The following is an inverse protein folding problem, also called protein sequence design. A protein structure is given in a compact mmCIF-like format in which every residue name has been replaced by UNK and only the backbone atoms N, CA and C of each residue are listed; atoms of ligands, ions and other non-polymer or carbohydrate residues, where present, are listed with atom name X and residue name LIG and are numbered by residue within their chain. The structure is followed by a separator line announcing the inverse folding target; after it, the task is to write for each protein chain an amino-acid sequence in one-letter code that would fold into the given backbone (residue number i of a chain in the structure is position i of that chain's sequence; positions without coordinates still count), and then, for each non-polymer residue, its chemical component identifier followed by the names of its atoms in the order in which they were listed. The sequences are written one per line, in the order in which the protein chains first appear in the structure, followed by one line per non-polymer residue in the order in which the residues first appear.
data_IF_312301806689
#
_entry.id   IF_312301806689
#
_cell.length_a   1.000
_cell.length_b   1.000
_cell.length_c   1.000
_cell.angle_alpha   90.00
_cell.angle_beta   90.00
_cell.angle_gamma   90.00
#
_symmetry.space_group_name_H-M   'P 1'
#
loop_
_entity.id
_entity.type
_entity.pdbx_description
1 polymer ?
#
# COMPACT_ATOMS: atom_id res chain seq x y z
N UNK A 1 20.00 9.59 11.58
CA UNK A 1 19.64 8.67 11.88
C UNK A 1 18.49 7.83 10.81
N UNK A 2 18.84 6.96 10.19
CA UNK A 2 18.13 6.20 8.50
C UNK A 2 16.78 6.29 9.11
N UNK A 3 15.49 6.65 7.99
CA UNK A 3 14.76 6.35 7.78
C UNK A 3 13.50 6.23 6.39
N UNK A 4 12.79 5.43 6.69
CA UNK A 4 12.16 5.23 5.39
C UNK A 4 10.42 5.52 5.21
N UNK A 5 10.22 6.19 4.13
CA UNK A 5 8.96 6.86 3.69
C UNK A 5 7.94 5.32 3.43
N UNK A 6 7.26 5.21 3.18
CA UNK A 6 5.84 3.77 3.22
C UNK A 6 5.02 4.74 2.74
N UNK A 7 5.11 4.37 0.91
CA UNK A 7 3.66 5.24 0.45
C UNK A 7 2.57 4.04 -0.15
N UNK A 8 1.46 3.48 0.29
CA UNK A 8 0.73 2.80 -0.29
C UNK A 8 -0.68 3.70 -1.40
N UNK A 9 -0.56 3.10 -2.42
CA UNK A 9 -1.52 3.57 -3.46
C UNK A 9 -2.39 2.99 -4.02
N UNK A 10 -3.84 3.36 -4.08
CA UNK A 10 -4.74 2.30 -4.20
C UNK A 10 -5.88 3.35 -4.92
N UNK A 11 -6.46 2.68 -6.11
CA UNK A 11 -7.51 3.01 -6.93
C UNK A 11 -8.79 1.65 -6.65
N UNK A 12 -9.68 2.00 -6.02
CA UNK A 12 -10.70 0.83 -6.42
C UNK A 12 -11.55 0.73 -7.72
N UNK A 13 -11.74 -0.31 -8.41
CA UNK A 13 -12.56 -0.80 -9.29
C UNK A 13 -13.07 -2.40 -8.54
N UNK A 14 -14.18 -2.35 -8.31
CA UNK A 14 -14.92 -2.88 -7.70
C UNK A 14 -15.02 -4.56 -7.52
N UNK A 15 -14.74 -5.90 -7.53
CA UNK A 15 -14.78 -6.89 -7.30
C UNK A 15 -15.07 -7.89 -6.23
N UNK A 16 -16.34 -8.29 -5.45
CA UNK A 16 -16.37 -9.28 -4.43
C UNK A 16 -16.88 -11.14 -4.96
N UNK A 17 -16.25 -11.86 -3.66
CA UNK A 17 -16.99 -13.34 -3.58
C UNK A 17 -15.95 -14.31 -2.77
N UNK A 18 -16.68 -15.13 -1.49
CA UNK A 18 -16.33 -15.62 -0.34
C UNK A 18 -15.78 -16.53 0.56
N UNK A 19 -14.74 -16.55 1.37
CA UNK A 19 -13.86 -17.80 2.35
C UNK A 19 -14.45 -18.47 3.77
N UNK A 20 -13.88 -19.38 3.80
CA UNK A 20 -13.30 -19.73 5.32
C UNK A 20 -11.83 -20.23 5.32
N UNK A 21 -11.33 -20.20 6.49
CA UNK A 21 -9.54 -20.31 6.45
C UNK A 21 -9.04 -21.50 7.09
N UNK A 22 -7.76 -22.24 6.79
CA UNK A 22 -6.95 -22.89 7.48
C UNK A 22 -5.43 -22.30 7.07
N UNK A 23 -4.64 -22.03 8.28
CA UNK A 23 -3.40 -21.23 8.42
C UNK A 23 -2.26 -22.19 7.03
N UNK A 24 -1.15 -21.65 6.65
CA UNK A 24 0.10 -22.04 5.57
C UNK A 24 1.17 -21.95 6.63
N UNK A 25 1.56 -23.23 6.29
CA UNK A 25 3.12 -23.07 7.21
C UNK A 25 4.49 -22.86 6.42
N UNK A 26 4.58 -22.48 5.71
CA UNK A 26 5.91 -21.99 5.18
C UNK A 26 5.24 -20.26 3.72
N UNK A 27 6.21 -19.81 4.05
CA UNK A 27 6.40 -18.36 3.02
C UNK A 27 7.38 -18.55 1.96
N UNK A 28 6.61 -19.25 0.74
CA UNK A 28 7.07 -19.37 -0.78
C UNK A 28 6.62 -18.41 -1.08
N UNK A 29 7.19 -17.65 -2.39
CA UNK A 29 7.01 -16.73 -3.22
C UNK A 29 6.06 -18.14 -4.65
N UNK A 30 4.83 -17.79 -4.69
CA UNK A 30 4.41 -18.65 -5.54
C UNK A 30 3.85 -17.60 -7.17
N UNK A 31 4.69 -16.67 -6.68
CA UNK A 31 5.01 -15.29 -8.23
C UNK A 31 6.19 -14.87 -8.29
N UNK A 32 7.04 -15.13 -8.60
CA UNK A 32 8.37 -14.00 -8.52
C UNK A 32 7.98 -12.49 -9.49
N UNK A 33 8.61 -11.65 -8.79
CA UNK A 33 8.55 -10.01 -9.20
C UNK A 33 9.37 -9.74 -10.40
N UNK A 34 8.42 -9.33 -11.05
CA UNK A 34 8.60 -8.22 -12.72
C UNK A 34 10.01 -7.13 -12.48
N UNK A 35 11.22 -7.81 -12.13
CA UNK A 35 12.12 -7.29 -11.71
C UNK A 35 12.77 -6.38 -12.76
N UNK A 36 13.12 -4.93 -12.80
CA UNK A 36 13.23 -3.83 -13.88
C UNK A 36 14.32 -3.01 -13.18
N UNK A 37 13.83 -1.46 -13.74
CA UNK A 37 14.67 -0.55 -13.82
C UNK A 37 13.88 0.55 -13.54
N UNK A 38 13.70 1.82 -12.40
CA UNK A 38 13.68 2.86 -12.14
C UNK A 38 13.83 4.02 -13.09
N UNK A 39 13.16 3.51 -14.85
CA UNK A 39 13.07 4.76 -15.63
C UNK A 39 11.96 3.43 -17.04
N UNK A 40 11.88 4.27 -17.86
CA UNK A 40 10.87 3.29 -19.28
C UNK A 40 9.53 3.09 -18.73
N UNK A 41 9.42 1.44 -18.88
CA UNK A 41 7.86 0.81 -18.09
C UNK A 41 8.23 0.53 -16.71
N UNK A 42 6.37 0.50 -16.01
CA UNK A 42 6.42 0.22 -14.83
C UNK A 42 7.10 -1.14 -14.31
N UNK A 43 8.22 -1.66 -13.48
CA UNK A 43 8.76 -2.67 -13.20
C UNK A 43 8.80 -2.76 -11.56
N UNK A 44 8.99 -3.52 -10.87
CA UNK A 44 9.34 -3.78 -9.81
C UNK A 44 11.27 -3.50 -9.50
N UNK A 45 10.97 -2.43 -8.73
CA UNK A 45 12.49 -2.22 -8.75
C UNK A 45 12.84 -1.79 -6.74
N UNK A 46 14.24 -1.41 -6.73
CA UNK A 46 15.34 -0.92 -5.73
C UNK A 46 16.11 -0.21 -6.12
N UNK A 47 15.82 1.17 -6.32
CA UNK A 47 16.92 2.13 -7.14
C UNK A 47 17.54 2.76 -5.56
N UNK A 48 18.36 1.44 -4.69
CA UNK A 48 19.35 2.01 -3.65
C UNK A 48 18.52 2.02 -2.47
N UNK A 49 17.65 1.86 -2.37
CA UNK A 49 17.11 1.49 -0.88
C UNK A 49 18.08 0.65 -0.08
N UNK A 50 18.34 0.57 0.97
CA UNK A 50 19.52 -0.63 2.04
C UNK A 50 18.36 -1.60 2.57
N UNK A 51 18.59 -3.18 2.92
CA UNK A 51 17.70 -4.03 3.49
C UNK A 51 17.22 -2.74 4.66
N UNK A 52 15.96 -3.56 5.02
CA UNK A 52 15.02 -2.94 6.10
C UNK A 52 15.38 -2.78 7.22
N UNK A 53 16.23 -3.55 7.51
CA UNK A 53 16.67 -3.66 9.35
C UNK A 53 17.49 -2.95 9.18
N UNK A 54 18.47 -1.37 8.38
CA UNK A 54 18.56 -0.71 8.43
C UNK A 54 18.20 0.27 8.95
N UNK A 55 16.61 0.52 8.83
CA UNK A 55 15.87 1.66 8.76
C UNK A 55 15.27 1.36 10.42
N UNK A 56 15.40 2.23 11.18
CA UNK A 56 14.97 2.22 12.22
C UNK A 56 13.58 2.67 12.80
N UNK A 57 13.34 3.85 11.57
CA UNK A 57 11.91 4.06 12.13
C UNK A 57 11.29 3.91 10.23
N UNK A 58 9.73 3.21 10.41
CA UNK A 58 9.12 3.30 9.19
C UNK A 58 8.06 4.22 9.21
N UNK A 59 7.92 5.20 8.40
CA UNK A 59 7.14 6.25 8.41
C UNK A 59 6.05 5.64 6.94
N UNK A 60 4.81 5.20 7.68
CA UNK A 60 3.73 4.91 6.39
C UNK A 60 2.62 6.22 6.39
N UNK A 61 2.82 6.35 5.02
CA UNK A 61 1.18 7.17 4.61
C UNK A 61 0.52 6.34 3.33
N UNK A 62 -0.70 6.36 3.37
CA UNK A 62 -2.08 5.71 2.57
C UNK A 62 -3.14 5.75 3.37
N UNK A 63 -3.84 4.52 2.58
CA UNK A 63 -5.22 4.55 3.05
C UNK A 63 -5.92 3.27 3.50
N UNK A 64 -7.03 2.19 3.84
CA UNK A 64 -7.44 1.54 4.46
C UNK A 64 -6.36 0.55 4.15
N UNK A 65 -5.74 -0.31 3.33
CA UNK A 65 -4.67 -1.32 3.57
C UNK A 65 -3.20 -0.75 4.81
N UNK A 66 -3.58 0.03 4.66
CA UNK A 66 -2.02 0.45 5.91
C UNK A 66 -2.61 0.81 6.79
N UNK A 67 -3.81 1.39 7.15
CA UNK A 67 -4.28 2.42 8.24
C UNK A 67 -4.19 1.36 9.44
N UNK A 68 -3.61 1.83 10.68
CA UNK A 68 -3.40 1.00 11.61
C UNK A 68 -4.59 1.09 13.03
N UNK A 69 -5.04 2.21 13.04
CA UNK A 69 -6.14 2.75 13.37
C UNK A 69 -6.13 3.77 13.99
N UNK A 70 -4.59 4.39 14.55
CA UNK A 70 -4.66 5.51 15.11
C UNK A 70 -4.21 6.84 14.45
N UNK A 71 -3.59 6.90 13.30
CA UNK A 71 -3.11 7.92 12.31
C UNK A 71 -2.84 8.80 12.52
N UNK A 72 -2.35 9.14 13.86
CA UNK A 72 -0.93 9.87 13.99
C UNK A 72 0.09 10.37 14.28
N UNK A 73 0.70 8.96 13.93
CA UNK A 73 1.87 8.62 14.10
C UNK A 73 2.34 8.02 15.66
N UNK A 74 1.53 7.69 16.20
CA UNK A 74 1.67 7.17 17.68
C UNK A 74 1.78 6.32 18.03
N UNK A 75 1.46 5.55 19.71
CA UNK A 75 1.19 4.04 19.78
C UNK A 75 -0.20 3.75 19.16
N UNK A 76 0.51 2.20 18.44
CA UNK A 76 -0.87 1.88 17.77
C UNK A 76 -1.35 0.61 19.06
N UNK A 77 -3.46 1.07 19.11
CA UNK A 77 -3.65 0.37 19.47
C UNK A 77 -3.81 -1.17 19.26
N UNK A 78 -4.03 -2.20 20.38
CA UNK A 78 -3.89 -3.82 19.50
C UNK A 78 -4.79 -3.60 18.80
N UNK A 79 -4.41 -4.67 17.78
CA UNK A 79 -6.12 -5.61 16.88
C UNK A 79 -6.35 -6.79 17.68
N UNK A 80 -7.37 -6.03 18.54
CA UNK A 80 -8.59 -6.84 19.02
C UNK A 80 -9.88 -6.49 18.19
N UNK A 81 -11.03 -8.14 17.74
CA UNK A 81 -11.88 -7.67 17.49
C UNK A 81 -12.91 -7.58 18.73
N UNK A 82 -13.94 -6.88 18.60
CA UNK A 82 -14.44 -7.03 19.71
C UNK A 82 -16.14 -7.12 18.97
N UNK A 83 -16.65 -7.88 18.71
CA UNK A 83 -18.14 -7.93 18.35
C UNK A 83 -19.23 -7.02 18.71
N UNK A 84 -20.21 -7.00 17.71
CA UNK A 84 -20.61 -7.92 16.80
C UNK A 84 -19.66 -6.92 15.23
N UNK A 85 -18.71 -6.17 15.98
CA UNK A 85 -17.87 -4.70 14.93
C UNK A 85 -16.53 -6.40 14.38
N UNK A 86 -16.57 -7.03 13.24
CA UNK A 86 -15.56 -7.62 13.26
C UNK A 86 -13.89 -6.85 13.06
N UNK A 87 -13.73 -5.51 13.00
CA UNK A 87 -12.78 -4.41 12.72
C UNK A 87 -11.57 -4.46 13.75
N UNK A 88 -10.32 -5.07 13.80
CA UNK A 88 -9.54 -5.42 14.94
C UNK A 88 -9.07 -3.63 15.33
N UNK A 89 -9.70 -3.74 16.30
CA UNK A 89 -8.64 -1.88 16.91
C UNK A 89 -8.83 -0.74 15.56
N UNK A 90 -10.10 -0.88 15.06
CA UNK A 90 -10.07 0.80 13.98
C UNK A 90 -9.99 0.35 12.68
N UNK A 91 -8.96 -1.01 12.48
CA UNK A 91 -8.37 -1.34 11.49
C UNK A 91 -9.55 -1.96 10.26
N UNK A 92 -9.26 -1.58 8.69
CA UNK A 92 -10.10 -2.41 7.80
C UNK A 92 -9.66 -3.48 7.56
N UNK A 93 -9.25 -4.43 8.35
CA UNK A 93 -8.85 -5.86 8.41
C UNK A 93 -9.68 -6.43 10.17
N UNK A 94 -9.48 -7.86 9.93
CA UNK A 94 -9.94 -8.48 10.89
C UNK A 94 -8.44 -8.83 12.01
N UNK A 95 -7.45 -8.21 12.16
CA UNK A 95 -6.00 -8.58 12.42
C UNK A 95 -5.23 -7.38 12.35
N UNK A 96 -4.00 -7.18 12.52
CA UNK A 96 -2.71 -6.50 12.27
C UNK A 96 -2.71 -5.97 10.40
N UNK A 97 -2.24 -5.12 10.48
CA UNK A 97 -2.14 -4.50 8.93
C UNK A 97 -0.60 -4.68 8.30
N UNK A 98 -0.25 -5.56 7.55
CA UNK A 98 1.19 -5.47 6.85
C UNK A 98 2.14 -4.63 7.69
N UNK A 99 2.06 -3.29 7.58
CA UNK A 99 2.70 -2.54 7.91
C UNK A 99 3.89 -3.02 9.35
N UNK A 100 2.94 -3.37 10.14
CA UNK A 100 2.98 -3.57 11.35
C UNK A 100 4.07 -4.88 11.46
N UNK A 101 4.26 -6.15 10.52
CA UNK A 101 4.42 -7.17 10.60
C UNK A 101 6.05 -7.06 9.89
N UNK A 102 5.94 -5.43 9.27
CA UNK A 102 7.47 -5.51 8.49
C UNK A 102 8.13 -4.53 9.92
N UNK A 103 7.38 -3.94 10.74
CA UNK A 103 8.42 -3.48 12.25
C UNK A 103 9.21 -4.46 13.32
N UNK A 104 7.64 -5.62 13.00
CA UNK A 104 7.96 -6.47 13.73
C UNK A 104 9.43 -7.08 13.18
N UNK A 105 9.62 -7.76 11.96
CA UNK A 105 10.88 -7.96 11.67
C UNK A 105 11.79 -7.55 11.60
N UNK A 106 11.97 -6.46 11.07
CA UNK A 106 12.95 -5.21 11.44
C UNK A 106 13.31 -4.81 13.02
N UNK A 107 12.53 -4.98 13.71
CA UNK A 107 12.70 -3.90 14.76
C UNK A 107 12.47 -2.43 14.73
N UNK A 108 12.10 -2.02 13.75
CA UNK A 108 11.85 -0.65 13.61
C UNK A 108 10.82 -0.17 14.07
N UNK A 109 11.28 1.49 14.65
CA UNK A 109 9.77 1.96 14.92
C UNK A 109 8.89 2.60 13.69
N UNK A 110 7.12 2.00 13.95
CA UNK A 110 6.63 2.32 12.76
C UNK A 110 5.76 3.66 13.25
N UNK A 111 5.74 4.63 12.53
CA UNK A 111 4.48 5.77 12.53
C UNK A 111 3.86 5.44 11.15
N UNK A 112 2.21 5.38 12.15
CA UNK A 112 1.49 5.39 10.89
C UNK A 112 0.53 6.70 10.76
N UNK A 113 0.66 7.11 9.70
CA UNK A 113 -0.58 8.53 9.24
C UNK A 113 -1.54 7.77 7.78
N UNK A 114 -1.51 6.57 7.64
CA UNK A 114 -2.43 6.01 6.15
C UNK A 114 -3.72 6.64 7.40
N UNK A 115 -4.80 6.56 6.50
CA UNK A 115 -6.16 6.60 6.59
C UNK A 115 -7.20 5.89 5.79
N UNK A 116 -8.25 5.15 6.45
CA UNK A 116 -9.03 4.61 5.78
C UNK A 116 -10.25 6.12 5.34
N UNK A 117 -10.64 5.74 4.30
CA UNK A 117 -11.44 7.08 3.35
C UNK A 117 -12.81 6.29 3.79
N UNK A 118 -13.19 6.98 4.82
CA UNK A 118 -14.99 6.51 4.76
C UNK A 118 -15.89 7.89 4.77
N UNK A 119 -16.67 7.43 3.96
CA UNK A 119 -17.71 8.83 3.57
C UNK A 119 -18.28 10.06 4.60
N UNK A 120 -17.70 9.89 5.97
CA UNK A 120 -18.33 10.61 6.59
C UNK A 120 -16.59 11.41 7.52
N UNK A 121 -15.43 11.48 6.86
CA UNK A 121 -14.26 12.04 6.85
C UNK A 121 -14.38 13.03 6.07
N UNK A 122 -15.03 13.92 6.00
CA UNK A 122 -14.82 15.39 4.95
C UNK A 122 -14.04 16.28 5.73
N UNK A 123 -13.83 15.94 7.05
CA UNK A 123 -13.15 17.50 7.38
C UNK A 123 -11.64 17.13 7.13
N UNK A 124 -11.36 18.08 6.10
CA UNK A 124 -10.02 17.94 5.88
C UNK A 124 -9.14 18.31 6.79
N UNK A 125 -8.17 17.56 6.95
CA UNK A 125 -7.05 17.82 7.82
C UNK A 125 -5.57 17.97 7.17
N UNK A 126 -4.59 18.80 6.84
CA UNK A 126 -3.42 19.31 6.59
C UNK A 126 -2.55 18.22 6.17
N UNK A 127 -3.00 17.04 6.00
CA UNK A 127 -1.78 15.64 6.52
C UNK A 127 -2.32 14.23 5.71
N UNK A 128 -3.39 14.59 4.83
CA UNK A 128 -3.58 13.06 4.47
C UNK A 128 -3.78 12.68 3.16
N UNK A 129 -3.24 12.81 1.87
CA UNK A 129 -3.25 12.92 0.49
C UNK A 129 -2.57 11.95 -0.02
N UNK A 130 -2.83 10.43 0.16
CA UNK A 130 -2.28 9.56 -1.13
C UNK A 130 -3.43 8.75 -1.56
N UNK A 131 -4.46 8.92 -0.93
CA UNK A 131 -5.77 8.18 -1.68
C UNK A 131 -6.52 9.34 -2.42
N UNK A 132 -6.65 9.13 -4.15
CA UNK A 132 -7.18 10.14 -4.87
C UNK A 132 -8.65 9.60 -4.92
N UNK A 133 -9.80 10.01 -4.59
CA UNK A 133 -11.08 9.65 -4.80
C UNK A 133 -10.87 9.47 -6.10
N UNK A 134 -11.47 8.05 -6.86
CA UNK A 134 -11.25 8.31 -8.41
C UNK A 134 -12.70 8.29 -8.93
N UNK A 135 -13.32 9.22 -8.53
CA UNK A 135 -14.60 9.03 -8.96
C UNK A 135 -15.15 9.46 -10.13
N UNK A 136 -13.84 10.24 -10.91
CA UNK A 136 -13.69 10.32 -13.03
C UNK A 136 -12.30 9.43 -13.33
N UNK A 137 -12.32 8.91 -14.13
CA UNK A 137 -11.26 8.52 -14.67
C UNK A 137 -10.50 9.60 -15.21
N UNK A 138 -10.98 10.93 -15.64
CA UNK A 138 -10.50 12.23 -15.72
C UNK A 138 -9.46 12.84 -14.69
N UNK A 139 -9.42 12.19 -13.44
CA UNK A 139 -8.98 12.87 -12.21
C UNK A 139 -7.60 11.91 -11.60
N UNK A 140 -7.53 10.52 -12.44
CA UNK A 140 -6.38 9.75 -12.47
C UNK A 140 -4.63 10.78 -12.76
N UNK A 141 -4.91 11.49 -13.72
CA UNK A 141 -3.51 12.26 -14.09
C UNK A 141 -3.32 13.15 -13.07
N UNK A 142 -4.33 14.05 -12.04
CA UNK A 142 -4.35 15.00 -11.00
C UNK A 142 -3.58 14.16 -10.01
N UNK A 143 -4.44 12.75 -9.48
CA UNK A 143 -4.09 11.83 -8.40
C UNK A 143 -2.41 11.29 -8.81
N UNK A 144 -2.15 10.81 -9.68
CA UNK A 144 -0.82 10.63 -9.80
C UNK A 144 0.43 11.88 -9.40
N UNK A 145 -0.02 13.30 -10.12
CA UNK A 145 1.09 14.36 -9.99
C UNK A 145 0.73 14.53 -8.28
N UNK A 146 -0.40 14.73 -7.89
CA UNK A 146 -0.40 14.64 -6.23
C UNK A 146 0.73 13.85 -5.35
N UNK A 147 0.41 12.75 -5.72
CA UNK A 147 1.83 11.65 -4.94
C UNK A 147 3.12 12.28 -5.10
N UNK A 148 3.57 12.29 -6.51
CA UNK A 148 4.68 13.50 -6.36
C UNK A 148 4.82 14.12 -5.80
N UNK A 149 4.08 15.25 -6.07
CA UNK A 149 4.30 16.27 -4.81
C UNK A 149 4.18 15.86 -3.75
N UNK A 150 3.05 15.09 -3.14
CA UNK A 150 3.61 14.93 -1.68
C UNK A 150 4.89 14.42 -1.36
N UNK A 151 5.63 13.15 -2.24
CA UNK A 151 6.93 12.52 -1.89
C UNK A 151 8.21 13.85 -2.03
N UNK A 152 7.08 14.98 -3.08
CA UNK A 152 8.58 16.07 -3.13
C UNK A 152 8.42 16.72 -1.37
N UNK A 153 7.37 16.97 -1.38
CA UNK A 153 7.08 17.98 0.04
C UNK A 153 7.84 16.80 1.02
N UNK A 154 7.74 15.90 0.89
CA UNK A 154 8.38 15.03 2.15
C UNK A 154 10.38 15.20 2.29
N UNK A 155 10.78 15.28 0.69
CA UNK A 155 12.35 15.54 0.65
C UNK A 155 12.63 17.27 1.22
N UNK A 156 11.60 17.99 1.18
CA UNK A 156 11.75 19.45 1.93
C UNK A 156 11.73 19.20 3.89
N UNK A 157 12.62 19.98 4.01
CA UNK A 157 12.61 20.47 5.97
C UNK A 157 11.09 20.61 6.06
N UNK A 158 11.45 20.09 7.25
CA UNK A 158 11.76 19.63 8.33
C UNK A 158 12.73 18.23 8.05
N UNK A 159 11.06 17.14 7.27
CA UNK A 159 11.48 16.10 6.99
C UNK A 159 12.60 15.18 6.59
N UNK A 160 13.07 15.86 5.36
CA UNK A 160 14.22 15.70 4.54
C UNK A 160 14.57 14.47 4.35
N UNK A 161 13.01 13.60 3.56
CA UNK A 161 13.05 12.20 3.05
C UNK A 161 14.02 11.98 1.91
N UNK A 162 14.44 10.96 1.94
CA UNK A 162 15.29 10.44 1.22
C UNK A 162 15.29 9.22 0.74
N UNK A 163 14.53 8.00 1.29
CA UNK A 163 13.88 7.31 0.88
C UNK A 163 12.64 6.67 0.83
N UNK A 164 12.20 6.36 -0.10
CA UNK A 164 11.00 6.23 -0.52
C UNK A 164 10.64 4.20 -0.86
N UNK A 165 9.84 3.51 -0.19
CA UNK A 165 9.07 2.41 -1.04
C UNK A 165 7.87 3.08 -1.33
N UNK A 166 7.17 3.01 -2.51
CA UNK A 166 5.73 2.94 -3.19
C UNK A 166 5.20 1.66 -3.55
N UNK A 167 4.23 1.60 -2.84
CA UNK A 167 3.50 0.19 -3.17
C UNK A 167 2.39 0.43 -3.80
N UNK A 168 2.25 -0.25 -4.85
CA UNK A 168 1.06 0.60 -6.23
C UNK A 168 0.74 -1.01 -5.83
N UNK A 169 -1.07 -0.49 -5.48
CA UNK A 169 -2.27 -1.75 -5.35
C UNK A 169 -3.13 -1.40 -6.09
N UNK A 170 -2.85 -1.28 -7.02
CA UNK A 170 -4.34 -0.66 -8.85
C UNK A 170 -4.45 -1.66 -8.96
N UNK A 171 -5.95 -1.67 -9.23
CA UNK A 171 -6.62 -2.41 -10.08
C UNK A 171 -7.42 -4.15 -9.49
N UNK A 172 -6.35 -4.01 -8.17
CA UNK A 172 -6.79 -5.63 -7.29
C UNK A 172 -7.37 -6.89 -8.49
N UNK A 173 -6.64 -7.42 -9.64
CA UNK A 173 -6.39 -7.72 -10.49
C UNK A 173 -7.70 -7.79 -11.90
N UNK A 174 -8.08 -6.50 -11.65
CA UNK A 174 -9.01 -5.43 -12.83
C UNK A 174 -7.82 -4.38 -13.60
N UNK A 175 -7.06 -4.58 -14.64
CA UNK A 175 -5.94 -3.62 -15.34
C UNK A 175 -7.15 -2.72 -16.18
N UNK A 176 -6.81 -1.70 -16.54
CA UNK A 176 -7.16 -0.78 -17.57
C UNK A 176 -6.08 0.33 -17.95
N UNK A 177 -6.34 0.05 -19.42
CA UNK A 177 -5.32 1.86 -19.82
C UNK A 177 -4.95 2.65 -19.26
N UNK A 178 -6.06 3.35 -18.49
CA UNK A 178 -6.28 4.83 -18.10
C UNK A 178 -5.44 4.19 -16.26
N UNK A 179 -5.71 3.28 -16.07
CA UNK A 179 -4.83 2.70 -14.61
C UNK A 179 -3.56 2.45 -14.81
N UNK A 180 -2.97 2.10 -16.18
CA UNK A 180 -1.43 1.84 -16.64
C UNK A 180 -1.14 3.35 -16.61
N UNK A 181 -1.92 4.15 -17.48
CA UNK A 181 -1.07 5.29 -17.56
C UNK A 181 -1.01 5.83 -16.16
N UNK A 182 -2.25 6.04 -15.18
CA UNK A 182 -1.68 6.87 -14.13
C UNK A 182 -0.16 6.22 -13.13
N UNK A 183 -0.16 4.81 -13.22
CA UNK A 183 0.95 4.32 -12.33
C UNK A 183 2.15 4.53 -13.65
N UNK A 184 2.58 4.74 -14.52
CA UNK A 184 3.66 5.04 -15.37
C UNK A 184 3.66 6.75 -15.02
N UNK A 185 2.50 7.22 -14.80
CA UNK A 185 2.94 9.03 -14.86
C UNK A 185 3.60 9.00 -13.52
N UNK A 186 3.22 8.46 -12.05
CA UNK A 186 4.03 8.89 -10.95
C UNK A 186 5.69 8.12 -10.96
N UNK A 187 5.32 6.93 -11.39
CA UNK A 187 6.53 5.82 -11.80
C UNK A 187 7.39 6.52 -12.56
N UNK A 188 6.92 7.57 -13.83
CA UNK A 188 8.13 8.36 -14.24
C UNK A 188 8.64 9.45 -13.26
N UNK A 189 7.38 9.77 -12.40
CA UNK A 189 7.58 11.24 -11.25
C UNK A 189 8.69 10.38 -10.60
N UNK A 190 8.81 9.66 -10.22
CA UNK A 190 9.86 9.07 -9.03
C UNK A 190 11.32 9.00 -9.74
N UNK A 191 11.48 8.71 -11.30
CA UNK A 191 12.84 8.46 -11.97
C UNK A 191 12.87 10.25 -11.82
N UNK A 192 11.90 11.08 -12.00
CA UNK A 192 12.92 11.93 -12.49
C UNK A 192 12.99 12.88 -11.01
N UNK A 193 12.60 12.41 -9.82
CA UNK A 193 12.91 12.80 -8.46
C UNK A 193 15.10 12.23 -8.62
N UNK A 194 14.61 11.32 -8.73
CA UNK A 194 16.17 10.60 -8.35
C UNK A 194 16.87 11.12 -9.21
N UNK A 195 16.63 11.40 -10.50
CA UNK A 195 17.85 12.43 -11.10
C UNK A 195 18.41 14.00 -10.94
N UNK A 196 17.28 14.32 -10.13
CA UNK A 196 17.17 15.74 -9.56
C UNK A 196 17.56 16.34 -8.25
N UNK A 197 17.03 15.21 -7.51
CA UNK A 197 16.94 15.38 -5.62
C UNK A 197 18.80 14.52 -5.22
N UNK A 198 19.75 15.44 -4.60
CA UNK A 198 20.72 14.21 -4.68
C UNK A 198 20.32 13.20 -3.15
N UNK A 199 20.70 12.29 -3.65
CA UNK A 199 20.55 11.25 -2.07
C UNK A 199 19.31 10.11 -2.16
N UNK A 200 18.42 10.64 -3.16
CA UNK A 200 16.99 10.19 -3.45
C UNK A 200 17.18 8.83 -3.94
N UNK A 201 16.50 7.93 -3.26
CA UNK A 201 16.33 6.78 -3.25
C UNK A 201 14.75 5.75 -3.17
N UNK A 202 14.55 5.13 -4.37
CA UNK A 202 13.30 4.46 -4.04
C UNK A 202 13.12 3.07 -4.05
N UNK A 203 12.03 2.20 -3.91
CA UNK A 203 11.75 1.04 -4.54
C UNK A 203 10.77 1.26 -4.91
N UNK A 204 9.84 0.28 -5.58
CA UNK A 204 8.31 0.67 -6.08
C UNK A 204 8.36 -0.94 -6.23
N UNK A 205 6.91 -1.12 -5.95
CA UNK A 205 6.31 -2.44 -6.02
C UNK A 205 5.10 -2.24 -6.73
N UNK A 206 4.88 -3.16 -8.02
CA UNK A 206 3.92 -3.39 -8.40
C UNK A 206 3.25 -4.78 -8.35
N UNK A 207 1.71 -4.14 -7.10
CA UNK A 207 1.20 -5.16 -6.76
C UNK A 207 0.49 -6.07 -7.87
N UNK A 208 0.31 -5.62 -9.45
CA UNK A 208 -0.40 -6.30 -10.22
C UNK A 208 -0.18 -8.08 -10.67
N UNK A 209 1.33 -8.11 -10.43
CA UNK A 209 2.18 -9.24 -10.76
C UNK A 209 1.42 -9.89 -9.69
N UNK A 210 1.41 -9.80 -8.51
CA UNK A 210 0.89 -10.59 -7.27
C UNK A 210 -0.84 -10.62 -7.13
N UNK A 211 -1.19 -9.78 -7.16
CA UNK A 211 -3.23 -9.78 -7.42
C UNK A 211 -3.38 -10.80 -8.77
N UNK A 212 -2.84 -10.84 -10.05
CA UNK A 212 -3.07 -11.64 -11.65
C UNK A 212 -2.86 -13.35 -10.83
N UNK A 213 -1.75 -13.35 -9.98
CA UNK A 213 -1.24 -14.40 -9.26
C UNK A 213 -2.10 -15.20 -8.48
N UNK A 214 -2.64 -14.47 -7.75
CA UNK A 214 -3.51 -14.89 -6.76
C UNK A 214 -5.12 -15.20 -7.44
N UNK A 215 -5.72 -13.67 -8.11
CA UNK A 215 -6.95 -14.08 -8.40
C UNK A 215 -7.05 -14.30 -10.03
N UNK A 216 -5.88 -14.75 -10.39
CA UNK A 216 -5.90 -15.56 -11.48
C UNK A 216 -5.81 -16.55 -11.73
N UNK A 217 -6.03 -17.64 -12.80
CA UNK A 217 -6.07 -19.27 -13.02
C UNK A 217 -5.15 -20.00 -12.46
N UNK A 218 -3.66 -19.24 -12.92
CA UNK A 218 -2.29 -19.27 -12.41
C UNK A 218 -1.32 -18.46 -11.62
N UNK A 219 -0.75 -18.85 -10.46
CA UNK A 219 -0.50 -20.09 -10.02
C UNK A 219 -2.15 -20.22 -9.04
N UNK A 220 -2.81 -19.39 -9.00
CA UNK A 220 -4.06 -19.41 -8.30
C UNK A 220 -4.20 -19.10 -6.77
N UNK A 221 -5.31 -18.95 -6.27
CA UNK A 221 -4.84 -18.53 -4.81
C UNK A 221 -4.63 -19.31 -3.91
N UNK A 222 -5.07 -20.44 -4.21
CA UNK A 222 -4.50 -22.18 -3.28
C UNK A 222 -2.84 -21.66 -3.10
N UNK A 223 -1.99 -21.71 -4.39
CA UNK A 223 -0.88 -21.69 -4.45
C UNK A 223 -0.11 -20.70 -3.50
N UNK A 224 -1.19 -19.35 -2.61
CA UNK A 224 -0.41 -19.14 -2.17
C UNK A 224 -1.38 -19.32 -0.21
N UNK A 225 -1.96 -20.81 -0.45
CA UNK A 225 -2.37 -20.97 0.62
C UNK A 225 -3.67 -20.71 0.82
N UNK A 226 -4.61 -19.45 0.33
CA UNK A 226 -5.88 -19.20 0.58
C UNK A 226 -6.45 -20.55 -0.01
N UNK A 227 -7.65 -20.98 0.81
CA UNK A 227 -9.02 -21.56 0.15
C UNK A 227 -9.64 -21.12 -0.66
N UNK A 228 -9.72 -19.74 -1.28
CA UNK A 228 -10.32 -19.09 -1.81
C UNK A 228 -9.54 -17.61 -2.42
N UNK A 229 -10.61 -16.84 -2.99
CA UNK A 229 -10.05 -15.78 -3.50
C UNK A 229 -11.66 -14.62 -2.87
N UNK A 230 -11.64 -14.80 -2.13
CA UNK A 230 -12.67 -14.30 -1.01
C UNK A 230 -13.21 -12.83 -0.15
N UNK A 231 -14.62 -12.29 -0.60
CA UNK A 231 -15.13 -11.44 0.63
C UNK A 231 -15.64 -12.27 2.10
N UNK A 232 -15.02 -12.21 3.11
CA UNK A 232 -15.38 -13.22 4.01
C UNK A 232 -16.47 -12.98 4.46
N UNK A 233 -16.96 -11.93 4.31
CA UNK A 233 -18.56 -11.42 5.36
C UNK A 233 -19.47 -11.16 4.36
N UNK A 234 -20.86 -10.53 4.85
CA UNK A 234 -22.28 -10.37 4.04
C UNK A 234 -22.43 -9.55 3.00
N UNK A 235 -21.92 -8.18 4.13
CA UNK A 235 -22.33 -6.71 3.36
C UNK A 235 -21.41 -5.54 4.07
N UNK A 236 -21.46 -4.22 3.52
CA UNK A 236 -20.69 -3.43 3.75
C UNK A 236 -20.52 -2.71 5.57
N UNK A 237 -21.08 -3.43 5.74
CA UNK A 237 -21.70 -3.18 7.74
C UNK A 237 -20.73 -4.03 8.52
N UNK A 238 -20.47 -5.23 7.43
CA UNK A 238 -19.65 -6.60 8.22
C UNK A 238 -18.41 -6.68 7.21
N UNK A 239 -17.87 -5.96 5.81
CA UNK A 239 -16.97 -5.92 5.22
C UNK A 239 -15.09 -5.32 5.61
N UNK A 240 -14.69 -6.81 5.88
CA UNK A 240 -13.65 -6.89 5.28
C UNK A 240 -13.00 -7.18 4.03
N UNK A 241 -12.00 -5.90 3.16
CA UNK A 241 -11.23 -6.67 2.00
C UNK A 241 -9.96 -6.81 2.89
N UNK A 242 -9.12 -7.66 2.58
CA UNK A 242 -8.12 -8.42 2.91
C UNK A 242 -8.31 -10.08 2.42
N UNK A 243 -7.47 -10.08 1.51
CA UNK A 243 -6.60 -11.57 1.17
C UNK A 243 -5.76 -11.84 2.24
#
# INVERSE_FOLDING_TARGET
MQRIIILTIFINIIGALRFDNQHNDGIHLAVGPQCGRLSGTVADVNAGLLPLQRYRTIVAFGDSYTDGGTRDGGLRAPAIVIPPNPKAGGRTTNGPVWVKDIGSDTGALVKDYAVEYSSESRTFRYETYLSVPADEVGNLPKAANTIIEQVTLLTRPPTNARSFLVLDDYGRGTESVAGDAFKQQYYTGLYNLSRTIPGFKAAFVDFKTIWNGVLGPDPGYKAFGYASDGACTLNSSTHYWFL
#
